data_IF_471789802176
#
_entry.id   IF_471789802176
#
_cell.length_a   1.000
_cell.length_b   1.000
_cell.length_c   1.000
_cell.angle_alpha   90.00
_cell.angle_beta   90.00
_cell.angle_gamma   90.00
#
_symmetry.space_group_name_H-M   'P 1'
#
loop_
_entity.id
_entity.type
_entity.pdbx_description
1 polymer ?
#
# COMPACT_ATOMS: atom_id res chain seq x y z
N UNK A 1 -65.82 -63.44 2.22
CA UNK A 1 -65.42 -63.69 3.71
C UNK A 1 -63.91 -62.76 4.45
N UNK A 2 -64.65 -61.78 4.80
CA UNK A 2 -64.55 -60.77 5.75
C UNK A 2 -63.89 -60.99 7.25
N UNK A 3 -62.01 -60.96 6.72
CA UNK A 3 -61.19 -61.03 8.54
C UNK A 3 -61.39 -59.23 8.82
N UNK A 4 -61.36 -58.56 10.21
CA UNK A 4 -60.57 -58.14 10.64
C UNK A 4 -60.22 -58.43 11.64
N UNK A 5 -58.95 -58.26 11.61
CA UNK A 5 -57.73 -58.17 13.04
C UNK A 5 -57.31 -57.30 13.96
N UNK A 6 -57.62 -57.11 15.15
CA UNK A 6 -57.20 -56.19 15.78
C UNK A 6 -55.37 -56.51 16.46
N UNK A 7 -54.55 -56.19 16.20
CA UNK A 7 -53.51 -56.23 16.91
C UNK A 7 -53.39 -55.17 18.10
N UNK A 8 -53.62 -55.89 19.56
CA UNK A 8 -53.36 -55.08 20.32
C UNK A 8 -51.72 -55.09 21.15
N UNK A 9 -51.21 -53.83 20.47
CA UNK A 9 -49.77 -53.78 20.81
C UNK A 9 -49.55 -53.65 21.98
N UNK A 10 -48.77 -54.20 23.32
CA UNK A 10 -48.54 -53.82 24.63
C UNK A 10 -47.40 -52.82 25.26
N UNK A 11 -47.96 -51.52 25.46
CA UNK A 11 -46.90 -50.29 25.88
C UNK A 11 -45.97 -51.22 26.48
N UNK A 12 -44.54 -50.84 25.77
CA UNK A 12 -43.56 -51.36 26.83
C UNK A 12 -43.13 -49.64 27.24
N UNK A 13 -43.00 -49.78 28.61
CA UNK A 13 -42.46 -48.37 29.50
C UNK A 13 -41.45 -48.01 29.13
N UNK A 14 -40.92 -47.21 28.10
CA UNK A 14 -39.70 -46.56 27.97
C UNK A 14 -39.24 -46.33 29.31
N UNK A 15 -37.86 -46.45 29.81
CA UNK A 15 -37.37 -45.86 30.56
C UNK A 15 -36.49 -45.11 29.97
N UNK A 16 -36.90 -43.53 30.11
CA UNK A 16 -36.42 -42.47 29.99
C UNK A 16 -35.23 -42.41 31.24
N UNK A 17 -34.29 -42.62 30.80
CA UNK A 17 -32.56 -42.46 31.15
C UNK A 17 -32.86 -40.78 30.93
N UNK A 18 -33.29 -39.64 32.13
CA UNK A 18 -33.12 -38.56 32.64
C UNK A 18 -31.63 -38.68 32.68
N UNK A 19 -30.83 -38.09 31.80
CA UNK A 19 -29.36 -37.43 31.85
C UNK A 19 -29.40 -36.40 33.07
N UNK A 20 -29.06 -37.01 33.85
CA UNK A 20 -28.49 -35.90 35.43
C UNK A 20 -27.39 -34.78 34.60
N UNK A 21 -28.11 -33.52 34.56
CA UNK A 21 -27.15 -32.45 34.24
C UNK A 21 -26.52 -32.12 34.98
N UNK A 22 -24.91 -32.87 34.93
CA UNK A 22 -23.95 -32.16 36.11
C UNK A 22 -23.26 -30.43 36.00
N UNK A 23 -24.24 -29.49 36.70
CA UNK A 23 -23.31 -28.64 36.44
C UNK A 23 -21.74 -28.25 36.39
N UNK A 24 -21.36 -28.07 35.50
CA UNK A 24 -20.06 -26.88 35.21
C UNK A 24 -20.00 -26.45 34.08
N UNK A 25 -21.43 -25.44 33.70
CA UNK A 25 -21.84 -24.90 32.83
C UNK A 25 -21.00 -23.46 33.35
N UNK A 26 -21.29 -22.68 34.13
CA UNK A 26 -20.80 -21.61 34.90
C UNK A 26 -19.72 -21.26 33.86
N UNK A 27 -18.69 -22.40 34.82
CA UNK A 27 -16.82 -22.44 34.75
C UNK A 27 -16.34 -22.70 33.04
N UNK A 28 -17.34 -23.23 32.21
CA UNK A 28 -17.49 -23.88 31.02
C UNK A 28 -17.54 -22.26 30.23
N UNK A 29 -18.60 -21.72 30.23
CA UNK A 29 -18.60 -20.61 29.97
C UNK A 29 -17.60 -19.54 30.48
N UNK A 30 -17.27 -19.58 31.06
CA UNK A 30 -16.48 -18.33 31.55
C UNK A 30 -15.34 -18.81 30.41
N UNK A 31 -14.74 -19.61 30.47
CA UNK A 31 -13.75 -20.41 29.96
C UNK A 31 -13.77 -19.74 28.46
N UNK A 32 -15.26 -20.60 27.86
CA UNK A 32 -15.59 -20.15 26.70
C UNK A 32 -15.66 -18.48 26.31
N UNK A 33 -16.20 -17.91 26.87
CA UNK A 33 -16.03 -16.05 26.65
C UNK A 33 -14.42 -15.98 26.74
N UNK A 34 -13.46 -16.62 27.88
CA UNK A 34 -12.12 -16.12 27.96
C UNK A 34 -11.52 -16.45 26.73
N UNK A 35 -11.58 -17.81 25.66
CA UNK A 35 -10.63 -17.74 24.84
C UNK A 35 -11.31 -17.41 23.98
N UNK A 36 -12.37 -17.04 24.01
CA UNK A 36 -13.57 -16.31 22.38
C UNK A 36 -12.63 -14.93 22.36
N UNK A 37 -12.95 -14.37 23.24
CA UNK A 37 -12.37 -12.79 23.66
C UNK A 37 -10.56 -12.74 23.33
N UNK A 38 -10.00 -13.36 23.41
CA UNK A 38 -8.53 -13.63 23.04
C UNK A 38 -8.64 -13.91 21.27
N UNK A 39 -9.34 -14.77 20.81
CA UNK A 39 -9.68 -15.21 19.59
C UNK A 39 -9.54 -13.31 18.47
N UNK A 40 -10.77 -13.52 19.28
CA UNK A 40 -11.40 -11.87 18.88
C UNK A 40 -10.44 -10.52 18.77
N UNK A 41 -9.79 -10.57 19.87
CA UNK A 41 -8.32 -9.93 19.81
C UNK A 41 -7.62 -10.17 18.84
N UNK A 42 -6.88 -11.36 18.68
CA UNK A 42 -5.91 -11.58 17.25
C UNK A 42 -6.30 -11.25 16.62
N UNK A 43 -7.96 -11.64 15.55
CA UNK A 43 -8.40 -11.35 14.46
C UNK A 43 -8.36 -9.63 14.35
N UNK A 44 -8.92 -9.01 15.18
CA UNK A 44 -8.88 -7.42 15.41
C UNK A 44 -7.49 -6.52 14.69
N UNK A 45 -6.45 -7.21 15.56
CA UNK A 45 -5.14 -7.12 15.19
C UNK A 45 -4.81 -7.52 14.00
N UNK A 46 -5.51 -8.40 13.62
CA UNK A 46 -4.69 -8.83 11.94
C UNK A 46 -5.48 -8.53 10.88
N UNK A 47 -6.91 -7.24 11.40
CA UNK A 47 -7.27 -7.15 10.34
C UNK A 47 -7.19 -5.40 10.43
N UNK A 48 -6.24 -4.84 11.04
CA UNK A 48 -6.11 -3.54 11.44
C UNK A 48 -4.84 -3.90 10.60
N UNK A 49 -3.52 -4.66 10.55
CA UNK A 49 -2.25 -5.31 10.10
C UNK A 49 -2.56 -5.33 8.43
N UNK A 50 -3.91 -6.17 8.25
CA UNK A 50 -3.93 -6.04 7.03
C UNK A 50 -4.35 -4.98 6.25
N UNK A 51 -5.10 -3.84 6.82
CA UNK A 51 -5.20 -2.45 6.21
C UNK A 51 -4.19 -1.41 6.31
N UNK A 52 -3.30 -1.95 7.48
CA UNK A 52 -1.84 -1.18 6.73
C UNK A 52 -1.25 -1.78 5.98
N UNK A 53 -1.06 -2.77 5.43
CA UNK A 53 -0.01 -3.25 4.31
C UNK A 53 -0.98 -3.01 3.17
N UNK A 54 -2.05 -2.70 2.89
CA UNK A 54 -3.11 -2.72 1.70
C UNK A 54 -2.77 -1.08 1.26
N UNK A 55 -2.19 -0.08 2.53
CA UNK A 55 -2.06 1.31 2.22
C UNK A 55 -0.89 1.05 1.95
N UNK A 56 0.20 0.64 2.99
CA UNK A 56 1.85 0.77 1.84
C UNK A 56 1.54 0.11 0.57
N UNK A 57 0.46 -1.05 -0.01
CA UNK A 57 0.93 -1.31 -1.61
C UNK A 57 0.34 -0.26 -2.05
N UNK A 58 -0.50 -0.15 -1.33
CA UNK A 58 -1.28 1.48 -2.17
C UNK A 58 -0.19 2.30 -2.89
N UNK A 59 0.67 2.68 -2.04
CA UNK A 59 1.87 3.77 -2.09
C UNK A 59 2.29 3.72 -2.85
N UNK A 60 2.71 2.27 -2.86
CA UNK A 60 4.29 1.73 -3.60
C UNK A 60 3.34 2.08 -5.23
N UNK A 61 2.27 1.52 -5.16
CA UNK A 61 1.82 1.37 -6.76
C UNK A 61 1.42 2.69 -7.28
N UNK A 62 1.24 3.62 -6.68
CA UNK A 62 1.30 5.43 -6.81
C UNK A 62 2.57 5.99 -7.41
N UNK A 63 3.50 5.35 -6.02
CA UNK A 63 5.04 5.50 -6.87
C UNK A 63 5.81 4.83 -8.18
N UNK A 64 5.02 3.81 -8.36
CA UNK A 64 5.71 3.18 -9.58
C UNK A 64 4.46 3.92 -10.81
N UNK A 65 3.37 4.38 -10.59
CA UNK A 65 2.65 4.64 -11.19
C UNK A 65 3.72 6.00 -11.69
N UNK A 66 4.46 7.13 -11.02
CA UNK A 66 4.40 8.46 -10.76
C UNK A 66 5.97 8.04 -12.00
N UNK A 67 6.98 7.11 -11.22
CA UNK A 67 8.03 7.12 -11.86
C UNK A 67 7.74 6.49 -13.61
N UNK A 68 6.99 5.57 -13.54
CA UNK A 68 6.42 5.59 -15.18
C UNK A 68 6.07 7.23 -15.98
N UNK A 69 5.31 7.76 -15.75
CA UNK A 69 4.80 9.13 -16.06
C UNK A 69 5.91 10.17 -16.16
N UNK A 70 6.53 10.08 -15.06
CA UNK A 70 8.25 10.71 -15.54
C UNK A 70 9.45 9.98 -16.63
N UNK A 71 9.08 9.13 -16.84
CA UNK A 71 10.18 8.12 -17.66
C UNK A 71 9.35 8.59 -18.86
N UNK A 72 8.02 8.11 -19.34
CA UNK A 72 7.59 8.39 -20.81
C UNK A 72 7.52 9.87 -20.78
N UNK A 73 7.28 10.91 -20.12
CA UNK A 73 7.47 12.38 -20.57
C UNK A 73 9.22 12.52 -20.87
N UNK A 74 10.08 12.11 -20.57
CA UNK A 74 11.33 11.83 -20.90
C UNK A 74 11.61 11.45 -21.96
N UNK A 75 11.15 9.98 -21.96
CA UNK A 75 11.19 9.52 -23.87
C UNK A 75 9.97 10.55 -25.03
N UNK A 76 9.30 11.25 -24.63
CA UNK A 76 8.66 11.72 -25.28
C UNK A 76 9.30 12.91 -25.77
N UNK A 77 10.51 13.63 -24.72
CA UNK A 77 11.46 14.80 -25.06
C UNK A 77 12.79 14.44 -24.80
N UNK A 78 13.29 13.37 -25.67
CA UNK A 78 14.82 12.53 -25.95
C UNK A 78 15.61 13.97 -25.83
N UNK A 79 15.60 15.38 -26.91
CA UNK A 79 16.28 16.25 -27.51
C UNK A 79 16.78 16.69 -25.37
N UNK A 80 16.08 16.82 -24.55
CA UNK A 80 16.29 17.57 -23.42
C UNK A 80 17.03 16.61 -22.76
N UNK A 81 16.72 14.90 -23.06
CA UNK A 81 17.27 14.37 -21.88
C UNK A 81 19.06 14.01 -22.51
N UNK A 82 18.87 14.06 -23.68
CA UNK A 82 20.43 14.20 -24.35
C UNK A 82 21.24 15.51 -24.17
N UNK A 83 20.47 16.41 -23.48
CA UNK A 83 20.70 18.09 -23.20
C UNK A 83 21.28 18.09 -22.02
N UNK A 84 20.77 16.88 -21.06
CA UNK A 84 21.06 17.04 -19.59
C UNK A 84 19.92 17.72 -18.76
N UNK A 85 19.05 18.32 -19.56
CA UNK A 85 17.96 19.42 -19.09
C UNK A 85 16.94 18.30 -17.53
N UNK A 86 16.77 17.58 -17.81
CA UNK A 86 16.02 16.77 -16.54
C UNK A 86 17.38 16.01 -15.73
N UNK A 87 18.62 16.66 -15.57
CA UNK A 87 19.78 16.08 -14.92
C UNK A 87 19.05 17.16 -13.38
N UNK A 88 18.69 16.94 -12.26
CA UNK A 88 17.85 17.96 -11.26
C UNK A 88 17.39 19.07 -11.32
N UNK A 89 16.81 18.80 -12.39
CA UNK A 89 15.94 20.30 -12.81
C UNK A 89 15.24 21.63 -11.93
N UNK A 90 15.17 22.69 -12.14
CA UNK A 90 14.35 23.34 -11.00
C UNK A 90 13.39 23.34 -11.77
N UNK A 91 12.21 22.68 -10.85
CA UNK A 91 11.10 23.21 -11.22
C UNK A 91 10.25 24.43 -11.80
N UNK A 92 9.71 24.84 -12.78
CA UNK A 92 9.08 25.83 -13.65
C UNK A 92 8.45 25.37 -14.40
N UNK A 93 7.29 26.14 -14.54
CA UNK A 93 6.30 25.78 -15.16
C UNK A 93 6.04 26.86 -16.34
N UNK A 94 6.22 26.59 -17.28
CA UNK A 94 5.65 27.14 -18.65
C UNK A 94 4.41 27.22 -19.15
N UNK A 95 3.50 28.33 -19.42
CA UNK A 95 2.57 28.20 -19.74
C UNK A 95 2.12 27.42 -21.22
N UNK A 96 3.30 28.53 -22.36
CA UNK A 96 3.04 28.04 -23.89
C UNK A 96 3.60 26.75 -24.09
N UNK A 97 4.50 26.30 -23.50
CA UNK A 97 4.48 24.72 -23.87
C UNK A 97 3.19 23.79 -24.37
N UNK A 98 1.72 24.17 -24.08
CA UNK A 98 0.52 24.08 -24.32
C UNK A 98 -0.30 24.60 -24.94
N UNK A 99 0.65 25.17 -25.82
CA UNK A 99 -0.33 26.57 -26.67
C UNK A 99 0.08 26.52 -28.04
N UNK A 100 -0.37 26.72 -29.22
CA UNK A 100 0.79 26.96 -30.68
C UNK A 100 1.70 27.28 -30.81
N UNK A 101 1.90 28.53 -29.93
CA UNK A 101 3.49 29.15 -30.06
C UNK A 101 4.61 28.02 -29.51
N UNK A 102 4.42 26.77 -28.41
CA UNK A 102 5.20 25.77 -28.00
C UNK A 102 5.86 26.32 -27.07
N UNK A 103 7.29 25.25 -26.07
CA UNK A 103 8.47 26.07 -25.80
C UNK A 103 9.22 25.22 -26.20
N UNK A 104 10.85 25.30 -25.41
CA UNK A 104 12.01 24.85 -26.04
C UNK A 104 11.95 23.31 -25.01
N UNK A 105 12.74 22.23 -25.71
CA UNK A 105 12.94 20.93 -25.07
C UNK A 105 13.34 21.31 -23.34
N UNK A 106 13.88 22.35 -23.23
CA UNK A 106 14.27 22.71 -21.87
C UNK A 106 13.53 23.12 -20.90
N UNK A 107 12.57 23.76 -21.28
CA UNK A 107 11.86 24.39 -20.86
C UNK A 107 10.44 23.51 -20.48
N UNK A 108 10.22 22.52 -21.21
CA UNK A 108 9.73 21.25 -21.51
C UNK A 108 9.91 20.80 -20.48
N UNK A 109 11.08 20.40 -20.26
CA UNK A 109 11.59 19.50 -18.96
C UNK A 109 11.58 19.99 -17.96
N UNK A 110 11.32 21.24 -17.45
CA UNK A 110 11.46 22.02 -16.51
C UNK A 110 9.68 22.17 -16.11
N UNK A 111 8.74 21.70 -16.83
CA UNK A 111 7.44 22.03 -16.85
C UNK A 111 6.72 20.65 -16.46
N UNK A 112 7.25 19.41 -16.97
CA UNK A 112 7.23 18.21 -17.03
C UNK A 112 7.49 17.68 -15.56
N UNK A 113 8.72 18.11 -15.00
CA UNK A 113 9.44 18.04 -13.65
C UNK A 113 8.42 18.83 -12.43
N UNK A 114 8.25 20.43 -13.00
CA UNK A 114 7.18 20.98 -12.04
C UNK A 114 5.69 20.22 -11.59
N UNK A 115 5.25 19.73 -13.14
CA UNK A 115 3.71 19.40 -12.76
C UNK A 115 3.91 17.85 -12.26
N UNK A 116 5.38 17.12 -12.08
CA UNK A 116 5.33 15.69 -11.52
C UNK A 116 5.45 15.72 -10.29
N UNK A 117 6.42 16.68 -9.86
CA UNK A 117 6.69 16.77 -8.46
C UNK A 117 5.66 17.54 -8.00
N UNK A 118 4.65 18.17 -8.45
CA UNK A 118 3.23 18.25 -7.69
C UNK A 118 2.19 17.28 -7.49
N UNK A 119 2.42 16.33 -8.76
CA UNK A 119 1.37 14.89 -8.24
C UNK A 119 2.40 14.15 -7.43
N UNK A 120 3.35 13.91 -7.39
CA UNK A 120 4.24 13.66 -6.41
C UNK A 120 3.74 14.04 -4.54
N UNK A 121 3.69 15.29 -4.36
CA UNK A 121 3.00 15.61 -3.17
C UNK A 121 1.88 15.71 -3.18
N UNK A 122 0.87 15.78 -4.14
CA UNK A 122 -0.74 15.10 -4.05
C UNK A 122 -1.08 13.94 -3.60
N UNK A 123 -0.15 12.84 -4.34
CA UNK A 123 -0.99 11.56 -4.64
C UNK A 123 0.24 10.34 -3.53
N UNK A 124 1.22 11.00 -2.56
CA UNK A 124 2.19 10.36 -1.63
C UNK A 124 2.49 11.30 -0.39
N UNK A 125 2.21 10.28 0.46
CA UNK A 125 2.16 11.45 1.91
C UNK A 125 4.02 11.69 2.03
N UNK A 126 3.87 13.18 2.23
CA UNK A 126 5.62 13.57 2.61
C UNK A 126 6.40 12.96 1.22
N UNK A 127 5.84 13.02 -0.05
CA UNK A 127 6.08 12.80 -1.35
C UNK A 127 7.38 13.59 -1.74
N UNK A 128 8.01 13.19 -2.23
CA UNK A 128 9.01 14.23 -2.69
C UNK A 128 9.78 13.43 -3.74
N UNK A 129 10.64 14.12 -5.01
CA UNK A 129 11.22 13.45 -6.17
C UNK A 129 11.83 13.99 -6.74
N UNK A 130 12.76 13.38 -7.46
CA UNK A 130 13.61 13.88 -8.53
C UNK A 130 14.44 12.85 -9.77
N UNK A 131 14.52 13.72 -10.47
CA UNK A 131 15.04 13.25 -11.54
C UNK A 131 16.60 13.06 -11.58
N UNK A 132 17.21 12.89 -11.79
CA UNK A 132 19.12 13.30 -12.11
C UNK A 132 19.49 11.97 -12.61
N UNK A 133 21.15 12.24 -12.74
CA UNK A 133 21.98 11.01 -13.22
C UNK A 133 23.11 10.56 -12.28
N UNK A 134 22.95 9.51 -11.99
CA UNK A 134 23.75 8.72 -11.05
C UNK A 134 24.12 7.59 -11.47
N UNK A 135 25.52 7.37 -10.50
CA UNK A 135 26.05 5.56 -10.86
C UNK A 135 25.52 4.76 -9.64
N UNK A 136 24.78 5.17 -9.12
CA UNK A 136 24.00 4.50 -7.78
C UNK A 136 22.59 4.62 -7.93
N UNK A 137 21.39 4.40 -8.02
CA UNK A 137 19.77 4.51 -8.21
C UNK A 137 19.77 4.88 -6.77
N UNK A 138 20.05 3.81 -5.90
CA UNK A 138 19.70 3.39 -4.50
C UNK A 138 20.46 4.41 -3.48
N UNK A 139 20.94 5.57 -3.68
CA UNK A 139 22.06 6.13 -2.68
C UNK A 139 21.01 7.71 -2.92
N UNK A 140 21.48 8.55 -1.71
CA UNK A 140 20.97 9.38 -1.53
C UNK A 140 19.75 9.22 -0.74
N UNK A 141 18.94 10.87 -0.26
CA UNK A 141 17.74 10.70 0.36
C UNK A 141 17.09 12.15 -0.03
N UNK A 142 15.75 11.83 0.61
CA UNK A 142 15.24 13.21 0.06
C UNK A 142 15.57 14.87 0.07
N UNK A 143 16.29 14.62 1.00
CA UNK A 143 17.19 16.19 1.30
C UNK A 143 18.37 16.50 0.51
N UNK A 144 18.95 15.22 0.18
CA UNK A 144 20.16 15.01 -0.69
C UNK A 144 20.62 14.03 -1.62
N UNK A 145 19.66 14.43 -2.56
CA UNK A 145 19.60 13.01 -4.01
C UNK A 145 20.55 12.06 -4.12
N UNK A 146 21.89 12.73 -4.01
CA UNK A 146 22.78 12.45 -4.55
C UNK A 146 23.26 11.80 -5.83
N UNK A 147 22.71 13.27 -7.11
CA UNK A 147 23.14 13.73 -8.40
C UNK A 147 24.57 13.24 -8.55
N UNK A 148 24.79 12.62 -8.81
CA UNK A 148 26.49 12.49 -9.14
C UNK A 148 26.44 10.88 -9.86
N UNK A 149 27.02 11.21 -11.40
CA UNK A 149 27.25 10.05 -12.07
C UNK A 149 26.84 10.90 -13.68
N UNK A 150 27.48 9.98 -14.83
CA UNK A 150 26.61 10.16 -16.31
C UNK A 150 26.85 8.73 -17.00
N UNK A 151 25.76 8.30 -16.38
CA UNK A 151 26.01 6.55 -16.94
C UNK A 151 24.05 6.13 -17.31
N UNK A 152 23.28 6.77 -16.29
CA UNK A 152 21.97 6.94 -16.65
C UNK A 152 21.07 7.86 -15.60
N UNK A 153 20.18 7.93 -16.38
CA UNK A 153 18.82 8.86 -15.13
C UNK A 153 18.22 7.78 -14.70
N UNK A 154 18.34 8.11 -12.82
CA UNK A 154 17.50 7.75 -12.26
C UNK A 154 15.84 8.46 -11.73
N UNK A 155 14.90 8.02 -11.78
CA UNK A 155 13.71 9.01 -10.91
C UNK A 155 14.11 8.14 -9.51
N UNK A 156 14.20 8.89 -8.50
CA UNK A 156 13.77 8.71 -7.01
C UNK A 156 13.09 9.46 -6.48
N UNK A 157 12.54 8.61 -5.90
CA UNK A 157 10.80 9.12 -5.46
C UNK A 157 10.99 8.76 -3.68
N UNK A 158 10.74 9.18 -2.66
CA UNK A 158 10.40 9.27 -1.46
C UNK A 158 9.06 9.27 -0.97
N UNK A 159 8.62 8.63 -0.24
CA UNK A 159 7.65 9.32 0.85
C UNK A 159 7.79 8.49 2.39
N UNK A 160 6.74 8.69 3.11
CA UNK A 160 6.70 8.42 4.59
C UNK A 160 4.97 7.66 4.83
N UNK A 161 5.22 5.71 4.81
CA UNK A 161 4.69 5.18 5.41
C UNK A 161 4.45 4.72 6.46
N UNK A 162 3.29 4.65 7.87
CA UNK A 162 3.11 4.33 8.82
C UNK A 162 3.94 2.81 9.35
N UNK A 163 4.51 2.34 8.60
CA UNK A 163 5.34 1.09 8.29
C UNK A 163 6.49 1.72 8.62
N UNK A 164 7.35 2.40 7.45
CA UNK A 164 8.57 3.33 7.63
C UNK A 164 8.61 4.02 9.04
N UNK A 165 7.68 4.43 9.45
CA UNK A 165 8.06 5.28 10.64
C UNK A 165 8.24 4.90 12.05
N UNK A 166 7.69 2.99 12.11
CA UNK A 166 7.98 2.38 12.99
C UNK A 166 9.67 2.07 12.92
N UNK A 167 10.28 1.79 11.92
CA UNK A 167 11.34 1.79 11.45
C UNK A 167 12.54 2.56 11.86
N UNK A 168 12.39 3.88 12.15
CA UNK A 168 12.93 4.78 12.77
C UNK A 168 13.49 4.86 13.74
N UNK A 169 13.87 4.09 14.69
CA UNK A 169 14.28 3.68 15.70
C UNK A 169 15.90 3.15 15.46
N UNK A 170 16.95 3.65 14.63
CA UNK A 170 18.20 2.75 14.29
C UNK A 170 19.08 3.92 13.76
N UNK A 171 19.69 5.18 14.34
CA UNK A 171 20.90 5.72 13.68
C UNK A 171 21.81 4.86 13.55
N UNK A 172 22.56 4.32 12.53
CA UNK A 172 23.80 3.54 12.56
C UNK A 172 24.77 5.04 12.45
N UNK A 173 25.93 5.18 12.97
CA UNK A 173 26.74 5.78 13.72
C UNK A 173 27.86 5.23 12.53
#
# INVERSE_FOLDING_TARGET
>A
MKRINLYYNKQHKGFSVVKRNRGFTLVETLITVLVGSIGLLGLAKLNALGMQYNQSAYWRTQATYLAYDMADRMRANDTAVNAGDYNNPTATYTASCYTTTGCTSAELAKTDYYEWIAKVAELLPNGTGVVCETDNPDSGTSSAPDCHGNRVYAIKIWWTDEISSGVTATPSS
#
